data_IF_938505996594
#
_entry.id   IF_938505996594
#
_cell.length_a   1.000
_cell.length_b   1.000
_cell.length_c   1.000
_cell.angle_alpha   90.00
_cell.angle_beta   90.00
_cell.angle_gamma   90.00
#
_symmetry.space_group_name_H-M   'P 1'
#
loop_
_entity.id
_entity.type
_entity.pdbx_description
1 polymer ?
#
# COMPACT_ATOMS: atom_id res chain seq x y z
N UNK A 1 -20.04 -4.21 -17.19
CA UNK A 1 -19.46 -4.30 -15.17
C UNK A 1 -18.41 -3.96 -14.83
N UNK A 2 -18.36 -2.94 -14.01
CA UNK A 2 -17.33 -2.29 -13.28
C UNK A 2 -16.75 -3.30 -12.07
N UNK A 3 -15.32 -3.69 -11.91
CA UNK A 3 -15.13 -4.62 -11.57
C UNK A 3 -14.50 -3.11 -10.70
N UNK A 4 -15.07 -2.74 -9.15
CA UNK A 4 -14.24 -2.40 -8.14
C UNK A 4 -13.96 -3.25 -7.22
N UNK A 5 -12.71 -3.03 -6.69
CA UNK A 5 -11.90 -3.31 -5.61
C UNK A 5 -11.43 -2.23 -4.81
N UNK A 6 -12.25 -2.34 -3.43
CA UNK A 6 -11.47 -2.02 -1.93
C UNK A 6 -10.56 -2.84 -1.44
N UNK A 7 -8.99 -1.87 -0.87
CA UNK A 7 -8.12 -2.25 -0.39
C UNK A 7 -8.38 -1.45 1.08
N UNK A 8 -8.79 -2.24 1.84
CA UNK A 8 -8.91 -1.58 3.24
C UNK A 8 -7.61 -1.86 3.92
N UNK A 9 -7.45 -1.52 5.45
CA UNK A 9 -6.05 -1.54 5.95
C UNK A 9 -5.13 -0.88 6.27
N UNK A 10 -4.91 -0.29 4.87
CA UNK A 10 -3.68 0.44 4.76
C UNK A 10 -3.42 1.28 5.37
N UNK A 11 -3.73 2.22 6.50
CA UNK A 11 -3.29 3.49 7.69
C UNK A 11 -3.08 2.51 8.52
N UNK A 12 -3.46 1.30 8.77
CA UNK A 12 -2.93 0.38 9.89
C UNK A 12 -1.37 0.00 9.42
N UNK A 13 -1.60 -0.61 8.39
CA UNK A 13 -0.31 -1.38 7.83
C UNK A 13 0.85 -0.34 7.64
N UNK A 14 0.47 1.06 6.76
CA UNK A 14 1.62 2.33 6.88
C UNK A 14 2.05 2.48 8.37
N UNK A 15 0.98 2.48 9.30
CA UNK A 15 1.63 3.66 10.00
C UNK A 15 1.58 3.32 11.55
N UNK A 16 1.44 1.43 11.62
CA UNK A 16 1.76 0.55 12.49
C UNK A 16 3.04 0.39 12.74
N UNK A 17 3.87 1.71 13.18
CA UNK A 17 5.14 1.31 12.79
C UNK A 17 5.58 0.83 14.72
N UNK A 18 6.97 0.09 14.84
CA UNK A 18 7.29 0.10 16.32
C UNK A 18 7.83 1.60 16.38
N UNK A 19 7.56 1.35 18.53
CA UNK A 19 8.01 2.91 18.69
C UNK A 19 9.40 2.82 19.13
N UNK A 20 10.50 1.78 19.55
CA UNK A 20 11.28 1.67 19.59
C UNK A 20 12.47 2.22 19.13
N UNK A 21 12.49 2.25 17.76
CA UNK A 21 13.73 2.61 16.75
C UNK A 21 13.23 3.29 15.74
N UNK A 22 14.95 4.04 15.64
CA UNK A 22 15.25 4.93 14.72
C UNK A 22 15.10 4.57 13.55
N UNK A 23 14.45 5.13 12.57
CA UNK A 23 14.49 4.79 11.03
C UNK A 23 12.72 4.07 10.54
N UNK A 24 12.37 4.79 11.52
CA UNK A 24 10.57 4.76 11.47
C UNK A 24 10.38 5.59 10.12
N UNK A 25 10.71 6.89 9.85
CA UNK A 25 10.86 7.67 8.21
C UNK A 25 11.04 6.11 7.14
N UNK A 26 11.91 5.99 7.39
CA UNK A 26 12.47 4.58 6.22
C UNK A 26 11.48 3.50 6.23
N UNK A 27 10.71 3.31 6.87
CA UNK A 27 10.23 2.78 6.87
C UNK A 27 8.49 2.78 6.86
N UNK A 28 8.31 4.21 6.90
CA UNK A 28 7.29 4.56 6.74
C UNK A 28 6.75 4.32 4.83
N UNK A 29 8.37 5.12 4.29
CA UNK A 29 8.25 5.56 3.00
C UNK A 29 8.69 3.78 2.23
N UNK A 30 9.16 3.20 2.54
CA UNK A 30 9.40 1.79 2.20
C UNK A 30 8.26 0.58 2.60
N UNK A 31 6.90 1.05 3.36
CA UNK A 31 5.72 0.22 3.75
C UNK A 31 4.89 1.30 2.50
N UNK A 32 4.77 2.86 2.66
CA UNK A 32 4.13 2.94 1.55
C UNK A 32 4.52 2.56 -0.06
N UNK A 33 5.53 2.52 -0.65
CA UNK A 33 5.66 1.93 -1.70
C UNK A 33 5.50 0.76 -2.11
N UNK A 34 5.46 -0.67 -0.94
CA UNK A 34 4.58 -1.64 -1.33
C UNK A 34 3.27 -1.53 -1.20
N UNK A 35 2.01 -0.65 -0.74
CA UNK A 35 0.99 -0.28 -1.11
C UNK A 35 1.03 -0.10 -2.58
N UNK A 36 2.04 0.65 -2.84
CA UNK A 36 1.73 1.50 -4.57
C UNK A 36 1.67 0.57 -5.36
N UNK A 37 2.93 -0.64 -5.33
CA UNK A 37 3.18 -1.28 -6.01
C UNK A 37 2.36 -2.67 -5.98
N UNK A 38 1.77 -2.83 -5.07
CA UNK A 38 0.52 -3.93 -4.55
C UNK A 38 -0.41 -3.39 -5.48
N UNK A 39 -1.48 -2.25 -5.42
CA UNK A 39 -1.88 -1.46 -5.99
C UNK A 39 -2.11 -1.41 -7.50
N UNK A 40 -0.46 -0.79 -7.76
CA UNK A 40 -0.15 -0.98 -9.40
C UNK A 40 -0.11 -2.35 -9.91
N UNK A 41 -0.07 -4.05 -9.22
CA UNK A 41 0.05 -4.76 -9.62
C UNK A 41 -1.72 -5.31 -9.82
N UNK A 42 -2.18 -5.17 -8.84
CA UNK A 42 -3.78 -5.33 -8.42
C UNK A 42 -4.67 -4.73 -10.15
N UNK A 43 -3.96 -3.30 -10.25
CA UNK A 43 -4.61 -2.48 -11.43
C UNK A 43 -4.39 -3.17 -12.98
N UNK A 44 -2.82 -3.82 -12.91
CA UNK A 44 -2.60 -3.87 -14.20
C UNK A 44 -3.21 -5.57 -14.95
N UNK A 45 -3.46 -6.38 -13.37
CA UNK A 45 -3.91 -7.79 -13.52
C UNK A 45 -5.30 -7.34 -14.03
N UNK A 46 -6.13 -6.41 -13.81
CA UNK A 46 -7.59 -6.12 -13.68
C UNK A 46 -7.58 -5.37 -14.74
N UNK A 47 -7.19 -4.91 -15.69
CA UNK A 47 -6.76 -4.05 -17.06
C UNK A 47 -7.62 -2.93 -17.15
N UNK A 48 -7.47 -2.85 -15.84
CA UNK A 48 -7.74 -1.10 -15.65
C UNK A 48 -6.57 -0.07 -16.51
N UNK A 49 -6.83 0.37 -17.18
CA UNK A 49 -6.17 1.50 -17.93
C UNK A 49 -6.12 2.72 -17.22
N UNK A 50 -4.71 3.36 -17.29
CA UNK A 50 -4.41 4.27 -16.34
C UNK A 50 -4.70 5.30 -16.50
#
# INVERSE_FOLDING_TARGET
MLIVGDLSGIQEFVVALPEEEGGQARMLRARSFVVQALLTRVLARTGGCP
#
